data_IF_761233969681
#
_entry.id   IF_761233969681
#
_cell.length_a   1.000
_cell.length_b   1.000
_cell.length_c   1.000
_cell.angle_alpha   90.00
_cell.angle_beta   90.00
_cell.angle_gamma   90.00
#
_symmetry.space_group_name_H-M   'P 1'
#
loop_
_entity.id
_entity.type
_entity.pdbx_description
1 polymer ?
#
# COMPACT_ATOMS: atom_id res chain seq x y z
N UNK A 1 -6.39 32.13 -2.79
CA UNK A 1 -5.24 31.21 -3.93
C UNK A 1 -4.68 30.23 -3.20
N UNK A 2 -4.10 30.67 -2.17
CA UNK A 2 -3.36 29.80 -1.16
C UNK A 2 -3.86 28.33 -0.41
N UNK A 3 -5.00 28.53 -0.22
CA UNK A 3 -6.05 26.74 0.01
C UNK A 3 -5.99 25.68 -1.18
N UNK A 4 -6.12 26.16 -2.57
CA UNK A 4 -5.67 25.06 -3.67
C UNK A 4 -4.54 24.51 -3.59
N UNK A 5 -3.72 25.38 -3.73
CA UNK A 5 -2.63 24.70 -3.65
C UNK A 5 -2.20 24.21 -2.41
N UNK A 6 -2.10 24.23 -1.09
CA UNK A 6 -2.18 23.01 -0.21
C UNK A 6 -3.13 22.00 -0.69
N UNK A 7 -4.00 21.80 -1.28
CA UNK A 7 -5.22 20.74 -1.29
C UNK A 7 -4.06 20.13 -2.53
N UNK A 8 -3.80 20.51 -3.27
CA UNK A 8 -3.21 20.05 -4.33
C UNK A 8 -1.93 19.06 -3.89
N UNK A 9 -0.98 19.60 -3.00
CA UNK A 9 0.37 19.07 -2.47
C UNK A 9 -0.31 17.92 -1.66
N UNK A 10 -1.26 18.27 -0.63
CA UNK A 10 -1.87 17.10 -0.11
C UNK A 10 -2.05 16.13 -1.07
N UNK A 11 -3.03 16.38 -2.23
CA UNK A 11 -3.51 15.11 -2.58
C UNK A 11 -2.32 14.04 -3.47
N UNK A 12 -1.01 14.69 -4.27
CA UNK A 12 -0.02 14.33 -4.61
C UNK A 12 0.82 13.86 -3.17
N UNK A 13 0.94 14.33 -2.08
CA UNK A 13 1.64 13.61 -0.69
C UNK A 13 1.14 11.87 -0.28
N UNK A 14 0.01 12.79 -0.38
CA UNK A 14 -1.00 11.49 -0.07
C UNK A 14 -0.99 10.51 -1.48
N UNK A 15 -1.06 10.82 -2.46
CA UNK A 15 -0.82 9.78 -3.40
C UNK A 15 0.54 9.01 -3.65
N UNK A 16 1.99 9.77 -3.00
CA UNK A 16 3.02 9.12 -2.51
C UNK A 16 3.35 8.39 -1.17
N UNK A 17 2.64 8.52 -0.28
CA UNK A 17 2.40 7.77 0.53
C UNK A 17 1.90 6.25 0.52
N UNK A 18 0.54 5.81 -0.44
CA UNK A 18 0.22 5.24 -0.98
C UNK A 18 0.59 4.38 -1.71
N UNK A 19 1.95 4.84 -2.32
CA UNK A 19 2.62 4.02 -3.46
C UNK A 19 3.43 3.45 -2.68
N UNK A 20 4.29 4.09 -1.60
CA UNK A 20 5.31 3.90 -0.76
C UNK A 20 4.56 2.51 0.21
N UNK A 21 4.01 2.38 0.72
CA UNK A 21 3.14 1.69 1.29
C UNK A 21 2.75 0.46 0.59
N UNK A 22 2.45 0.34 -0.70
CA UNK A 22 2.30 -0.64 -2.30
C UNK A 22 3.67 -1.44 -2.18
N UNK A 23 4.70 -0.49 -1.89
CA UNK A 23 5.81 -1.37 -2.18
C UNK A 23 6.16 -2.43 -1.53
N UNK A 24 6.26 -2.36 -0.26
CA UNK A 24 6.36 -3.58 0.90
C UNK A 24 5.25 -4.70 0.48
N UNK A 25 4.13 -4.75 0.22
CA UNK A 25 3.20 -5.48 -0.06
C UNK A 25 3.82 -6.37 -1.55
N UNK A 26 4.14 -6.01 -2.34
CA UNK A 26 4.61 -6.58 -3.69
C UNK A 26 5.97 -7.31 -2.82
N UNK A 27 6.97 -6.55 -2.61
CA UNK A 27 8.05 -7.12 -2.32
C UNK A 27 7.77 -8.60 -1.14
N UNK A 28 6.73 -8.75 -0.41
CA UNK A 28 6.21 -9.94 0.14
C UNK A 28 5.79 -10.59 -0.56
N UNK A 29 5.08 -10.37 -1.56
CA UNK A 29 4.21 -11.06 -2.39
C UNK A 29 5.13 -11.77 -2.83
N UNK A 30 5.96 -11.39 -3.48
CA UNK A 30 7.13 -12.41 -4.16
C UNK A 30 7.77 -12.63 -3.80
N UNK A 31 8.19 -12.45 -2.46
CA UNK A 31 8.96 -13.19 -1.24
C UNK A 31 8.31 -15.07 -1.06
N UNK A 32 7.03 -14.69 -0.72
CA UNK A 32 6.21 -15.29 -0.59
C UNK A 32 5.90 -16.44 -1.65
N UNK A 33 5.95 -16.12 -2.71
CA UNK A 33 6.21 -16.76 -4.45
C UNK A 33 7.24 -17.28 -4.56
N UNK A 34 8.44 -17.02 -4.11
CA UNK A 34 9.77 -17.68 -4.27
C UNK A 34 9.97 -18.72 -3.40
N UNK A 35 9.37 -19.15 -1.46
CA UNK A 35 9.32 -19.83 -0.84
C UNK A 35 8.42 -20.58 -1.24
N UNK A 36 7.30 -20.39 -1.51
CA UNK A 36 6.36 -21.55 -2.04
C UNK A 36 7.27 -22.92 -3.66
N UNK A 37 7.92 -21.73 -3.95
CA UNK A 37 8.67 -23.12 -5.34
C UNK A 37 10.18 -23.79 -4.26
N UNK A 38 10.61 -22.96 -3.46
CA UNK A 38 11.63 -23.35 -2.45
C UNK A 38 11.18 -24.84 -1.85
N UNK A 39 9.80 -24.53 -0.96
CA UNK A 39 8.94 -25.39 -0.49
C UNK A 39 8.25 -26.56 -1.48
N UNK A 40 8.17 -26.50 -2.49
CA UNK A 40 7.71 -27.48 -3.50
C UNK A 40 8.81 -28.57 -4.03
N UNK A 41 10.42 -27.78 -3.78
CA UNK A 41 11.23 -28.54 -3.93
C UNK A 41 12.21 -29.25 -2.65
N UNK A 42 11.17 -29.41 -2.06
CA UNK A 42 11.68 -29.75 -0.59
C UNK A 42 12.89 -28.52 0.20
N UNK A 43 13.34 -27.33 -0.25
CA UNK A 43 14.42 -26.99 0.54
C UNK A 43 13.96 -25.78 1.33
N UNK A 44 12.67 -25.41 1.97
CA UNK A 44 12.36 -24.80 3.02
C UNK A 44 10.84 -25.26 3.56
N UNK A 45 10.99 -25.23 4.86
CA UNK A 45 9.59 -25.54 5.84
C UNK A 45 8.42 -24.78 5.44
N UNK A 46 7.22 -25.35 6.01
CA UNK A 46 5.78 -24.59 5.63
C UNK A 46 5.51 -23.35 7.00
N UNK A 47 5.92 -23.52 7.92
CA UNK A 47 5.41 -23.09 9.11
C UNK A 47 6.19 -21.45 8.56
N UNK A 48 7.00 -21.06 8.16
CA UNK A 48 7.83 -20.14 7.38
C UNK A 48 6.94 -19.32 6.56
N UNK A 49 6.48 -19.64 5.46
CA UNK A 49 4.80 -19.63 4.31
C UNK A 49 4.44 -19.06 5.08
N UNK A 50 3.30 -19.75 6.00
CA UNK A 50 2.56 -19.24 6.82
C UNK A 50 2.27 -17.89 7.64
N UNK A 51 3.46 -17.45 8.36
CA UNK A 51 4.08 -16.61 9.32
C UNK A 51 4.66 -15.81 8.03
N UNK A 52 5.02 -15.88 6.93
CA UNK A 52 5.02 -14.61 5.78
C UNK A 52 4.02 -14.10 5.10
N UNK A 53 2.59 -15.04 5.54
CA UNK A 53 1.59 -14.73 4.63
C UNK A 53 1.26 -13.73 5.57
N UNK A 54 1.12 -14.21 7.17
CA UNK A 54 0.42 -13.00 8.24
C UNK A 54 0.99 -11.69 8.29
N UNK A 55 1.98 -11.50 8.06
CA UNK A 55 3.06 -10.21 7.74
C UNK A 55 2.27 -9.59 6.94
N UNK A 56 2.31 -10.50 5.76
CA UNK A 56 1.89 -9.88 4.00
C UNK A 56 0.28 -8.95 4.45
N UNK A 57 -0.62 -10.39 5.11
CA UNK A 57 -1.74 -9.43 5.50
C UNK A 57 -1.67 -7.87 6.49
N UNK A 58 -0.70 -8.22 7.60
CA UNK A 58 -0.22 -6.70 8.50
C UNK A 58 -0.29 -5.40 7.47
N UNK A 59 0.96 -5.62 6.29
CA UNK A 59 0.98 -4.92 5.23
C UNK A 59 0.10 -4.42 4.62
N UNK A 60 -1.06 -5.61 4.02
CA UNK A 60 -2.49 -5.07 3.46
C UNK A 60 -3.03 -3.94 4.36
N UNK A 61 -3.28 -4.16 5.42
CA UNK A 61 -4.18 -4.01 6.77
C UNK A 61 -4.21 -2.00 6.45
N UNK A 62 -2.42 -1.90 5.88
CA UNK A 62 -2.27 -0.76 6.04
C UNK A 62 -3.08 0.28 4.69
N UNK A 63 -3.18 -0.09 3.78
CA UNK A 63 -3.46 0.43 2.45
C UNK A 63 -4.72 1.05 2.53
N UNK A 64 -5.95 0.28 3.07
CA UNK A 64 -7.36 0.73 3.36
C UNK A 64 -7.89 2.24 4.27
N UNK A 65 -6.59 2.93 4.79
CA UNK A 65 -6.53 4.09 5.76
C UNK A 65 -5.84 4.80 4.71
N UNK A 66 -4.99 4.51 4.07
CA UNK A 66 -4.22 5.84 3.55
C UNK A 66 -4.88 5.60 1.79
N UNK A 67 -5.90 5.07 1.25
CA UNK A 67 -6.95 4.77 0.41
C UNK A 67 -7.83 6.31 0.58
N UNK A 68 -8.27 6.00 1.66
CA UNK A 68 -9.50 7.14 2.53
C UNK A 68 -8.79 7.85 2.27
N UNK A 69 -7.97 8.37 3.00
CA UNK A 69 -7.23 9.73 3.16
C UNK A 69 -6.81 10.56 1.45
N UNK A 70 -6.16 9.33 0.79
CA UNK A 70 -6.52 10.37 -0.77
C UNK A 70 -7.31 10.90 -1.12
N UNK A 71 -8.61 9.53 -1.17
CA UNK A 71 -10.13 10.14 -1.67
C UNK A 71 -10.34 11.13 -0.83
N UNK A 72 -10.46 11.60 0.32
CA UNK A 72 -10.63 12.81 1.48
C UNK A 72 -9.73 14.04 0.93
N UNK A 73 -8.33 13.97 0.48
CA UNK A 73 -7.71 15.03 -0.09
C UNK A 73 -8.37 15.30 -1.79
N UNK A 74 -8.37 14.12 -2.27
CA UNK A 74 -9.31 14.54 -4.04
C UNK A 74 -10.66 15.52 -3.99
N UNK A 75 -11.70 14.89 -2.84
CA UNK A 75 -12.75 15.71 -2.43
C UNK A 75 -12.76 16.85 -2.51
N UNK A 76 -11.54 17.27 -1.85
CA UNK A 76 -11.45 18.85 -0.57
C UNK A 76 -10.91 19.14 -2.15
N UNK A 77 -10.10 18.85 -2.81
CA UNK A 77 -9.38 19.83 -4.14
C UNK A 77 -10.63 19.98 -5.32
N UNK A 78 -11.41 18.76 -5.49
CA UNK A 78 -12.46 18.76 -6.04
C UNK A 78 -13.93 20.03 -5.58
N UNK A 79 -13.67 20.06 -4.40
CA UNK A 79 -14.70 21.27 -4.01
C UNK A 79 -14.13 23.20 -4.21
N UNK A 80 -12.93 22.93 -4.19
CA UNK A 80 -11.62 24.57 -4.21
C UNK A 80 -12.00 24.50 -5.69
N UNK A 81 -11.81 23.35 -6.74
CA UNK A 81 -11.89 23.51 -8.12
C UNK A 81 -13.31 24.01 -8.95
N UNK A 82 -14.47 23.43 -7.71
CA UNK A 82 -15.50 23.92 -8.46
C UNK A 82 -16.05 22.39 -9.66
N UNK A 83 -15.34 21.52 -9.02
CA UNK A 83 -15.28 19.85 -9.99
C UNK A 83 -16.57 19.33 -9.34
#
# INVERSE_FOLDING_TARGET
AGGTAQAYATVCSSGLRLRAAQEPVRLQEEAIRLSERLQRAGKVGEIDIVRARGQLEQLRAALPPLHALRQGALYRLATLTGA
#
